data_IF_793607616441
#
_entry.id   IF_793607616441
#
_cell.length_a   1.000
_cell.length_b   1.000
_cell.length_c   1.000
_cell.angle_alpha   90.00
_cell.angle_beta   90.00
_cell.angle_gamma   90.00
#
_symmetry.space_group_name_H-M   'P 1'
#
loop_
_entity.id
_entity.type
_entity.pdbx_description
1 polymer ?
#
# COMPACT_ATOMS: atom_id res chain seq x y z
N UNK A 1 22.00 -7.12 30.63
CA UNK A 1 20.29 -7.25 30.57
C UNK A 1 19.62 -7.70 28.81
N UNK A 2 18.55 -8.21 28.12
CA UNK A 2 18.44 -8.06 27.27
C UNK A 2 16.95 -7.28 27.37
N UNK A 3 16.85 -6.09 26.79
CA UNK A 3 15.53 -5.31 26.37
C UNK A 3 14.72 -6.01 25.12
N UNK A 4 13.42 -6.65 25.13
CA UNK A 4 13.02 -6.74 23.93
C UNK A 4 11.93 -5.77 23.27
N UNK A 5 12.59 -4.88 22.70
CA UNK A 5 11.08 -3.72 22.41
C UNK A 5 10.51 -4.18 20.97
N UNK A 6 9.07 -4.68 20.70
CA UNK A 6 8.87 -4.62 19.77
C UNK A 6 8.40 -3.28 19.70
N UNK A 7 8.39 -2.72 17.92
CA UNK A 7 8.57 -1.59 17.94
C UNK A 7 7.71 -1.48 15.94
N UNK A 8 7.37 -0.40 15.71
CA UNK A 8 6.75 -0.11 14.50
C UNK A 8 7.72 -0.75 13.22
N UNK A 9 7.67 -1.10 12.12
CA UNK A 9 8.41 -1.52 10.77
C UNK A 9 9.61 -0.21 10.73
N UNK A 10 10.54 -0.27 10.53
CA UNK A 10 11.31 0.47 10.40
C UNK A 10 11.90 1.31 9.05
N UNK A 11 11.08 0.26 8.39
CA UNK A 11 10.77 0.36 6.54
C UNK A 11 9.74 -0.15 6.10
N UNK A 12 9.30 0.63 4.72
CA UNK A 12 8.00 -0.07 4.22
C UNK A 12 7.93 -1.01 3.60
N UNK A 13 7.10 -1.62 2.87
CA UNK A 13 6.84 -2.95 2.24
C UNK A 13 7.75 -2.61 0.61
N UNK A 14 8.33 -3.50 0.34
CA UNK A 14 9.70 -3.31 -1.14
C UNK A 14 8.48 -3.21 -2.38
N UNK A 15 9.14 -2.83 -3.15
CA UNK A 15 8.73 -3.30 -4.69
C UNK A 15 7.04 -2.83 -4.54
N UNK A 16 6.76 -2.03 -4.56
CA UNK A 16 5.36 -1.46 -4.40
C UNK A 16 4.99 -1.13 -5.85
N UNK A 17 4.17 -1.77 -6.65
CA UNK A 17 3.96 -1.83 -8.03
C UNK A 17 2.56 -1.61 -8.26
N UNK A 18 1.82 -1.51 -9.32
CA UNK A 18 0.35 -1.18 -9.70
C UNK A 18 0.15 -1.62 -10.94
N UNK A 19 -1.05 -2.03 -11.69
CA UNK A 19 -1.00 -2.26 -13.09
C UNK A 19 -3.13 -2.03 -12.93
N UNK A 20 -3.50 -0.78 -14.22
CA UNK A 20 -4.82 -1.37 -13.95
C UNK A 20 -4.88 -2.60 -14.47
N UNK A 21 -6.06 -2.81 -13.75
CA UNK A 21 -6.70 -4.17 -14.31
C UNK A 21 -8.27 -4.00 -15.47
N UNK A 22 -8.68 -2.46 -14.97
CA UNK A 22 -10.12 -2.42 -15.78
C UNK A 22 -10.03 -0.70 -15.75
N UNK A 23 -10.64 -0.14 -16.64
CA UNK A 23 -10.79 1.51 -16.85
C UNK A 23 -11.88 1.90 -15.12
N UNK A 24 -11.99 1.10 -14.52
CA UNK A 24 -12.03 1.73 -13.12
C UNK A 24 -10.98 0.64 -11.83
N UNK A 25 -10.15 0.01 -12.08
CA UNK A 25 -9.76 -0.58 -10.65
C UNK A 25 -8.00 -0.97 -11.44
N UNK A 26 -7.62 -0.85 -10.18
CA UNK A 26 -5.71 -1.16 -10.26
C UNK A 26 -5.67 -2.20 -8.96
N UNK A 27 -4.57 -3.24 -9.80
CA UNK A 27 -4.32 -4.35 -8.25
C UNK A 27 -2.99 -3.64 -8.44
N UNK A 28 -2.84 -3.50 -7.39
CA UNK A 28 -1.48 -2.86 -6.21
C UNK A 28 -1.31 -4.05 -5.67
N UNK A 29 0.82 -4.54 -5.47
CA UNK A 29 1.27 -5.74 -5.24
C UNK A 29 2.32 -4.74 -4.45
N UNK A 30 3.03 -6.11 -4.12
CA UNK A 30 4.19 -5.11 -3.07
C UNK A 30 4.87 -6.46 -2.32
N UNK A 31 5.73 -6.14 -1.83
CA UNK A 31 6.51 -7.31 -1.26
C UNK A 31 7.37 -7.00 0.38
N UNK A 32 7.36 -7.89 0.71
CA UNK A 32 7.39 -8.02 2.24
C UNK A 32 8.88 -6.84 2.77
N UNK A 33 8.00 -6.26 3.91
CA UNK A 33 9.04 -5.48 4.61
C UNK A 33 10.43 -5.65 4.66
N UNK A 34 11.69 -5.36 4.79
CA UNK A 34 12.66 -5.98 4.68
C UNK A 34 12.50 -6.80 5.87
N UNK A 35 13.38 -7.91 6.14
CA UNK A 35 13.62 -8.81 7.47
C UNK A 35 14.09 -7.76 8.50
N UNK A 36 15.15 -7.29 8.08
CA UNK A 36 16.05 -6.65 8.89
C UNK A 36 15.36 -5.20 9.75
N UNK A 37 14.33 -5.19 8.61
CA UNK A 37 13.66 -3.78 9.73
C UNK A 37 11.71 -4.09 10.18
N UNK A 38 11.73 -5.14 10.22
CA UNK A 38 10.53 -5.41 10.63
C UNK A 38 10.59 -5.07 11.86
N UNK A 39 11.03 -4.89 12.81
CA UNK A 39 11.00 -4.87 14.02
C UNK A 39 9.80 -5.52 14.82
N UNK A 40 9.61 -6.62 14.51
CA UNK A 40 8.38 -7.62 15.01
C UNK A 40 8.01 -8.42 13.74
N UNK A 41 6.60 -8.93 14.02
CA UNK A 41 5.95 -9.81 12.74
C UNK A 41 5.00 -8.50 12.65
N UNK A 42 5.13 -8.47 10.96
CA UNK A 42 4.03 -8.02 10.30
C UNK A 42 2.81 -8.20 10.53
N UNK A 43 1.64 -7.55 11.48
CA UNK A 43 0.21 -8.28 10.87
C UNK A 43 -0.40 -8.19 9.89
N UNK A 44 -0.60 -6.76 9.64
CA UNK A 44 -1.04 -6.32 8.26
C UNK A 44 -0.45 -5.15 7.60
N UNK A 45 -1.09 -4.93 6.54
CA UNK A 45 -0.75 -3.96 5.83
C UNK A 45 -1.43 -2.92 5.70
N UNK A 46 -0.61 -1.88 5.20
CA UNK A 46 -2.37 -0.55 4.81
C UNK A 46 -2.24 0.25 3.46
N UNK A 47 -2.48 0.16 2.66
CA UNK A 47 -2.60 0.52 1.13
C UNK A 47 -3.64 1.87 1.40
N UNK A 48 -2.85 2.83 0.64
CA UNK A 48 -3.41 4.22 0.82
C UNK A 48 -3.32 4.72 -0.64
N UNK A 49 -4.46 5.06 -0.81
CA UNK A 49 -4.84 6.07 -2.57
C UNK A 49 -5.11 7.18 -2.75
N UNK A 50 -5.16 7.67 -3.46
CA UNK A 50 -6.20 8.96 -3.45
C UNK A 50 -6.00 9.33 -5.50
N UNK A 51 -6.71 10.21 -5.55
CA UNK A 51 -6.63 10.32 -7.31
C UNK A 51 -5.14 11.88 -7.06
N UNK A 52 -4.86 11.69 -7.97
CA UNK A 52 -2.98 12.69 -7.97
C UNK A 52 -2.96 13.41 -7.89
N UNK A 53 -4.27 14.02 -8.62
CA UNK A 53 -4.60 14.87 -8.43
C UNK A 53 -6.39 15.93 -8.25
N UNK A 54 -6.05 16.77 -7.42
CA UNK A 54 -7.31 17.29 -6.12
C UNK A 54 -6.59 17.06 -5.10
N UNK A 55 -7.84 17.61 -4.29
CA UNK A 55 -7.74 17.93 -3.17
C UNK A 55 -8.70 16.86 -2.05
N UNK A 56 -8.92 15.75 -2.44
CA UNK A 56 -9.67 15.11 -1.71
C UNK A 56 -8.77 14.20 -0.84
N UNK A 57 -8.93 13.31 -0.05
CA UNK A 57 -8.09 13.04 1.10
C UNK A 57 -8.16 11.68 0.61
N UNK A 58 -7.11 11.03 0.72
CA UNK A 58 -6.60 9.55 0.92
C UNK A 58 -7.80 8.66 1.20
N UNK A 59 -8.07 8.00 0.90
CA UNK A 59 -8.53 6.42 0.99
C UNK A 59 -7.55 5.60 1.27
N UNK A 60 -8.31 4.80 2.43
CA UNK A 60 -7.19 3.47 3.07
C UNK A 60 -7.60 1.97 3.27
N UNK A 61 -7.13 0.81 3.54
CA UNK A 61 -7.66 -0.18 3.62
C UNK A 61 -6.35 -0.76 3.83
N UNK A 62 -6.94 -1.74 5.66
CA UNK A 62 -6.23 -2.77 5.82
C UNK A 62 -6.16 -3.91 5.31
N UNK A 63 -5.09 -4.60 5.10
CA UNK A 63 -5.11 -6.17 4.42
C UNK A 63 -4.26 -6.78 5.33
N UNK A 64 -4.98 -8.21 5.76
CA UNK A 64 -3.86 -9.06 6.75
C UNK A 64 -3.04 -9.75 5.97
N UNK A 65 -1.81 -9.22 6.79
CA UNK A 65 -0.68 -10.36 6.38
C UNK A 65 -1.17 -11.89 6.51
N UNK A 66 -0.58 -12.61 5.54
CA UNK A 66 0.37 -12.39 4.74
C UNK A 66 0.23 -11.67 3.27
N UNK A 67 -1.02 -11.60 2.87
CA UNK A 67 -1.80 -10.80 1.86
C UNK A 67 -0.64 -9.63 1.15
N UNK A 68 -0.45 -10.04 0.07
CA UNK A 68 0.77 -8.70 -0.41
C UNK A 68 -0.03 -8.26 -2.10
N UNK A 69 -1.34 -7.98 -1.77
CA UNK A 69 -2.06 -7.99 -3.07
C UNK A 69 -3.22 -7.03 -2.65
N UNK A 70 -3.45 -5.95 -3.53
CA UNK A 70 -5.00 -5.64 -3.12
C UNK A 70 -5.68 -5.17 -4.62
N UNK A 71 -6.72 -5.11 -4.66
CA UNK A 71 -6.98 -4.60 -5.98
C UNK A 71 -8.11 -2.80 -5.37
N UNK A 72 -8.11 -1.89 -5.95
CA UNK A 72 -8.61 -1.07 -6.26
C UNK A 72 -9.76 -1.24 -6.88
N UNK A 73 -10.91 -0.86 -6.03
CA UNK A 73 -12.03 -0.36 -7.19
C UNK A 73 -13.03 0.47 -7.18
N UNK A 74 -14.11 0.51 -8.12
CA UNK A 74 -14.30 1.99 -8.26
C UNK A 74 -14.30 3.15 -8.33
N UNK A 75 -13.04 2.77 -9.14
CA UNK A 75 -12.09 4.47 -9.05
C UNK A 75 -12.41 5.20 -10.49
N UNK A 76 -12.02 6.07 -10.71
CA UNK A 76 -12.13 6.71 -12.21
C UNK A 76 -11.79 6.56 -12.92
N UNK A 77 -12.45 6.76 -14.26
CA UNK A 77 -12.05 6.47 -16.02
C UNK A 77 -10.77 7.18 -15.79
N UNK A 78 -9.99 6.76 -16.63
CA UNK A 78 -8.81 7.03 -17.49
C UNK A 78 -7.71 8.53 -16.17
N UNK A 79 -7.53 7.74 -15.33
CA UNK A 79 -7.26 8.63 -14.23
C UNK A 79 -6.42 8.32 -13.30
N UNK A 80 -5.52 9.17 -12.62
CA UNK A 80 -3.98 8.73 -11.87
C UNK A 80 -4.34 8.80 -10.45
N UNK A 81 -3.68 7.41 -9.81
CA UNK A 81 -3.47 7.83 -8.70
C UNK A 81 -2.46 7.57 -7.91
N UNK A 82 -2.40 8.15 -7.01
CA UNK A 82 -1.19 7.97 -6.01
C UNK A 82 -1.41 6.83 -5.13
N UNK A 83 -0.24 5.77 -4.75
CA UNK A 83 -0.84 4.98 -4.19
C UNK A 83 0.62 4.67 -3.38
N UNK A 84 0.22 3.91 -2.08
CA UNK A 84 1.64 3.90 -1.25
C UNK A 84 1.20 3.02 -0.24
N UNK A 85 2.04 2.00 0.27
CA UNK A 85 1.51 1.04 1.35
C UNK A 85 2.27 0.98 2.55
N UNK A 86 2.11 0.82 3.47
CA UNK A 86 2.76 0.82 4.56
C UNK A 86 2.28 -1.05 5.26
N UNK A 87 3.50 -0.83 6.30
CA UNK A 87 3.29 -2.03 6.78
C UNK A 87 3.03 -1.96 8.70
N UNK A 88 2.41 -3.05 9.27
CA UNK A 88 2.00 -2.87 10.48
C UNK A 88 2.78 -3.58 11.63
N UNK A 89 3.14 -3.57 12.89
CA UNK A 89 3.50 -4.75 13.58
C UNK A 89 2.06 -4.42 14.66
N UNK A 90 2.06 -5.23 15.84
CA UNK A 90 1.05 -5.10 17.29
C UNK A 90 1.21 -3.34 17.54
N UNK A 91 2.58 -2.92 17.30
CA UNK A 91 3.05 -1.79 18.45
C UNK A 91 2.44 -0.50 17.60
N UNK A 92 2.15 -0.69 15.98
CA UNK A 92 1.47 0.59 14.90
C UNK A 92 2.33 0.38 14.09
N UNK A 93 1.35 1.28 13.12
CA UNK A 93 2.07 1.37 11.68
C UNK A 93 3.66 1.85 10.83
N UNK A 94 4.37 1.32 10.39
CA UNK A 94 5.31 2.02 9.84
C UNK A 94 5.29 3.30 9.01
N UNK A 95 6.30 3.23 8.18
CA UNK A 95 6.54 4.12 7.11
C UNK A 95 5.89 3.93 6.00
N UNK A 96 5.17 4.58 5.25
CA UNK A 96 4.93 4.48 4.14
C UNK A 96 5.62 4.59 2.60
N UNK A 97 5.64 3.68 1.82
CA UNK A 97 5.81 3.52 0.70
C UNK A 97 6.71 4.62 -0.20
N UNK A 98 7.17 5.19 -1.02
CA UNK A 98 6.86 6.28 -1.64
C UNK A 98 6.08 6.15 -2.60
N UNK A 99 5.32 7.22 -3.04
CA UNK A 99 4.31 7.30 -3.78
C UNK A 99 4.72 7.10 -5.24
N UNK A 100 3.68 5.71 -5.71
CA UNK A 100 3.74 5.42 -7.09
C UNK A 100 2.42 6.21 -7.55
N UNK A 101 2.60 6.15 -9.04
CA UNK A 101 1.23 6.72 -9.84
C UNK A 101 0.76 5.30 -10.97
N UNK A 102 -0.47 5.36 -10.96
CA UNK A 102 -0.38 4.15 -11.96
C UNK A 102 -1.86 4.99 -12.77
N UNK A 103 -2.17 5.12 -13.78
CA UNK A 103 -3.67 5.41 -14.21
C UNK A 103 -4.38 4.01 -14.69
N UNK A 104 -5.74 4.18 -14.65
CA UNK A 104 -6.43 3.25 -15.01
C UNK A 104 -6.55 3.28 -16.27
N UNK A 105 -7.44 2.04 -17.06
CA UNK A 105 -7.56 2.37 -18.37
C UNK A 105 -8.18 3.11 -18.92
N UNK A 106 -8.32 3.19 -20.23
CA UNK A 106 -9.15 4.06 -20.89
C UNK A 106 -10.51 3.34 -20.50
N UNK A 107 -12.16 4.03 -20.81
CA UNK A 107 -13.14 3.50 -21.26
C UNK A 107 -13.12 2.56 -22.68
N UNK A 108 -12.92 1.21 -21.91
CA UNK A 108 -13.09 0.54 -23.46
C UNK A 108 -14.39 0.51 -23.75
N UNK A 109 -14.47 0.45 -25.00
CA UNK A 109 -15.85 -0.17 -25.75
C UNK A 109 -16.04 -1.78 -25.70
#
# INVERSE_FOLDING_TARGET
>A
MFIFTFAVPGAAPSNVRANFTSSTSILVRWDEVPKDKRHGRVRYYTVIWKRAQGADPPETRNIDAPMQQFELTNLAKYAEYSIQVLGATREGKGPASIPIVQRTDEDSK
#
